data_IF_208959273941
#
_entry.id   IF_208959273941
#
_cell.length_a   1.000
_cell.length_b   1.000
_cell.length_c   1.000
_cell.angle_alpha   90.00
_cell.angle_beta   90.00
_cell.angle_gamma   90.00
#
_symmetry.space_group_name_H-M   'P 1'
#
loop_
_entity.id
_entity.type
_entity.pdbx_description
1 polymer ?
#
# COMPACT_ATOMS: atom_id res chain seq x y z
N UNK A 1 18.70 13.56 4.61
CA UNK A 1 18.22 14.59 5.75
C UNK A 1 19.28 14.33 6.77
N UNK A 2 21.15 15.01 6.63
CA UNK A 2 21.25 15.28 7.43
C UNK A 2 21.45 15.91 8.78
N UNK A 3 20.87 15.55 10.41
CA UNK A 3 20.97 16.01 10.97
C UNK A 3 19.73 16.41 11.76
N UNK A 4 19.12 16.39 12.67
CA UNK A 4 17.93 16.99 12.94
C UNK A 4 18.10 18.20 13.76
N UNK A 5 17.57 19.88 13.07
CA UNK A 5 18.43 21.19 13.55
C UNK A 5 17.64 21.03 14.88
N UNK A 6 18.71 21.22 16.09
CA UNK A 6 18.70 21.41 17.63
C UNK A 6 18.62 23.40 17.32
N UNK A 7 17.11 23.02 18.00
CA UNK A 7 16.31 24.49 18.47
C UNK A 7 14.87 24.48 18.36
N UNK A 8 14.54 25.60 18.56
CA UNK A 8 12.41 25.76 18.45
C UNK A 8 12.38 25.05 17.31
N UNK A 9 11.65 24.48 17.20
CA UNK A 9 10.79 24.38 16.13
C UNK A 9 9.23 24.80 16.02
N UNK A 10 8.89 25.42 15.06
CA UNK A 10 7.39 25.71 14.71
C UNK A 10 7.25 24.09 13.67
N UNK A 11 6.05 23.70 14.58
CA UNK A 11 5.08 22.44 14.09
C UNK A 11 3.66 23.07 13.78
N UNK A 12 3.36 23.29 12.59
CA UNK A 12 1.99 23.44 12.21
C UNK A 12 1.00 22.41 12.55
N UNK A 13 1.11 20.88 12.29
CA UNK A 13 0.10 20.46 12.70
C UNK A 13 0.08 19.87 14.50
N UNK A 14 1.23 20.58 15.11
CA UNK A 14 0.74 20.13 16.73
C UNK A 14 -0.19 21.79 17.05
N UNK A 15 0.19 22.84 16.25
CA UNK A 15 -0.96 23.85 16.35
C UNK A 15 -2.36 23.72 15.74
N UNK A 16 -1.94 23.26 15.06
CA UNK A 16 -3.75 22.86 14.33
C UNK A 16 -4.50 21.65 15.21
N UNK A 17 -3.62 21.00 15.49
CA UNK A 17 -4.15 19.78 16.50
C UNK A 17 -4.99 20.71 18.26
N UNK A 18 -4.51 21.79 18.26
CA UNK A 18 -4.22 22.24 19.55
C UNK A 18 -5.51 23.60 19.33
N UNK A 19 -5.52 23.84 18.30
CA UNK A 19 -6.47 24.77 17.88
C UNK A 19 -7.63 24.67 17.44
N UNK A 20 -7.69 23.54 17.23
CA UNK A 20 -9.52 22.34 16.14
C UNK A 20 -10.30 22.42 17.58
N UNK A 21 -11.41 22.41 17.22
CA UNK A 21 -12.65 21.57 17.91
C UNK A 21 -12.59 20.11 18.71
N UNK A 22 -12.00 19.26 16.85
CA UNK A 22 -12.55 18.49 17.03
C UNK A 22 -11.26 17.49 15.95
N UNK A 23 -11.23 17.13 16.16
CA UNK A 23 -9.90 16.06 15.69
C UNK A 23 -10.41 14.75 15.28
N UNK A 24 -10.22 15.05 14.21
CA UNK A 24 -10.36 13.52 12.88
C UNK A 24 -9.50 12.64 12.36
N UNK A 25 -9.84 11.52 12.31
CA UNK A 25 -8.79 10.62 11.74
C UNK A 25 -8.90 9.58 10.39
N UNK A 26 -8.65 9.07 10.00
CA UNK A 26 -9.20 7.92 8.65
C UNK A 26 -9.23 6.67 9.12
N UNK A 27 -9.20 6.32 10.63
CA UNK A 27 -9.49 4.98 10.79
C UNK A 27 -9.78 4.79 12.38
N UNK A 28 -10.55 4.10 13.25
CA UNK A 28 -10.69 4.31 14.27
C UNK A 28 -9.43 3.42 15.35
N UNK A 29 -8.88 2.44 14.61
CA UNK A 29 -7.74 1.82 14.97
C UNK A 29 -6.44 2.89 14.77
N UNK A 30 -6.16 3.80 13.82
CA UNK A 30 -5.20 4.24 13.54
C UNK A 30 -5.39 5.10 14.59
N UNK A 31 -6.13 5.95 15.22
CA UNK A 31 -7.08 6.88 16.43
C UNK A 31 -6.08 6.81 17.89
N UNK A 32 -6.20 5.03 17.67
CA UNK A 32 -6.15 4.43 18.62
C UNK A 32 -4.31 4.00 18.62
N UNK A 33 -3.93 3.97 17.87
CA UNK A 33 -2.04 3.67 17.32
C UNK A 33 -1.40 4.99 17.72
N UNK A 34 -2.48 6.49 17.41
CA UNK A 34 -1.36 7.89 17.52
C UNK A 34 -1.78 7.92 18.80
N UNK A 35 -2.41 7.90 19.72
CA UNK A 35 -2.01 7.98 21.09
C UNK A 35 -1.66 6.86 21.73
N UNK A 36 -1.28 6.04 21.41
CA UNK A 36 -0.84 4.54 22.65
C UNK A 36 1.16 5.30 22.87
N UNK A 37 1.56 6.15 22.29
CA UNK A 37 2.52 6.42 22.35
C UNK A 37 3.18 7.18 21.40
N UNK A 38 4.70 7.84 21.86
CA UNK A 38 5.73 8.70 20.95
C UNK A 38 6.35 8.27 19.70
N UNK A 39 6.45 6.57 19.75
CA UNK A 39 6.73 6.33 18.39
C UNK A 39 5.56 6.03 17.34
N UNK A 40 4.57 5.98 17.78
CA UNK A 40 3.01 5.65 16.95
C UNK A 40 2.35 7.07 16.67
N UNK A 41 2.55 7.79 17.52
CA UNK A 41 2.03 9.48 17.74
C UNK A 41 2.76 10.36 16.96
N UNK A 42 4.30 9.77 16.51
CA UNK A 42 5.40 10.93 16.33
C UNK A 42 6.08 12.00 17.26
N UNK A 43 5.59 11.64 18.14
CA UNK A 43 5.74 12.91 19.38
C UNK A 43 4.74 13.79 20.06
N UNK A 44 3.36 13.45 19.76
CA UNK A 44 2.42 14.39 19.29
C UNK A 44 1.25 13.79 19.84
N UNK A 45 1.19 12.67 20.35
CA UNK A 45 0.45 11.10 20.95
C UNK A 45 -0.72 12.04 22.39
N UNK A 46 0.21 12.61 23.57
CA UNK A 46 -0.15 13.46 24.56
C UNK A 46 -1.26 14.23 24.18
N UNK A 47 -1.06 15.34 22.64
CA UNK A 47 -1.35 16.09 22.47
C UNK A 47 -3.25 15.53 21.94
N UNK A 48 -3.10 14.76 20.95
CA UNK A 48 -4.02 14.21 20.65
C UNK A 48 -4.79 12.97 21.58
N UNK A 49 -4.37 12.71 22.83
CA UNK A 49 -5.35 12.01 24.07
C UNK A 49 -5.80 13.14 24.42
N UNK A 50 -5.09 14.33 25.13
CA UNK A 50 -6.04 15.19 25.56
C UNK A 50 -7.18 15.99 24.62
N UNK A 51 -7.28 15.65 23.27
CA UNK A 51 -8.06 16.48 22.26
C UNK A 51 -8.95 15.25 22.00
N UNK A 52 -9.05 13.87 22.41
CA UNK A 52 -10.22 13.12 22.06
C UNK A 52 -10.44 12.58 20.45
N UNK A 53 -9.13 12.44 20.15
CA UNK A 53 -9.31 12.18 18.36
C UNK A 53 -10.24 11.28 18.51
N UNK A 54 -11.14 11.37 16.91
CA UNK A 54 -11.95 10.12 16.39
C UNK A 54 -11.16 9.94 14.70
N UNK A 55 -11.66 8.43 14.80
CA UNK A 55 -11.11 7.59 13.42
C UNK A 55 -12.29 7.50 12.78
N UNK A 56 -12.49 7.35 11.30
CA UNK A 56 -13.98 7.14 10.52
C UNK A 56 -13.36 6.70 9.48
N UNK A 57 -13.39 5.29 9.53
CA UNK A 57 -12.71 4.67 7.91
C UNK A 57 -13.47 5.01 7.12
N UNK A 58 -11.96 5.60 5.97
CA UNK A 58 -12.34 5.94 4.10
C UNK A 58 -13.14 4.90 3.95
N UNK A 59 -14.24 5.23 2.49
CA UNK A 59 -15.26 4.98 1.99
C UNK A 59 -14.26 4.76 0.43
N UNK A 60 -14.79 4.18 -0.43
CA UNK A 60 -13.84 4.12 -1.71
C UNK A 60 -15.41 4.95 -2.37
N UNK A 61 -14.81 5.11 -3.85
CA UNK A 61 -15.69 5.48 -4.96
C UNK A 61 -16.27 3.96 -5.61
N UNK A 62 -16.99 3.79 -5.43
CA UNK A 62 -18.29 2.53 -5.90
C UNK A 62 -18.46 2.54 -7.68
N UNK A 63 -18.15 3.98 -8.30
CA UNK A 63 -18.56 4.17 -9.56
C UNK A 63 -17.04 3.68 -10.36
N UNK A 64 -16.09 4.20 -9.57
CA UNK A 64 -14.54 4.25 -10.50
C UNK A 64 -14.44 2.78 -10.26
N UNK A 65 -14.83 2.07 -8.83
CA UNK A 65 -13.66 0.63 -8.69
C UNK A 65 -14.56 -0.42 -8.61
N UNK A 66 -15.46 -0.45 -9.72
CA UNK A 66 -16.49 -1.82 -9.97
C UNK A 66 -16.11 -3.09 -10.72
N UNK A 67 -16.04 -3.95 -10.63
CA UNK A 67 -15.51 -4.95 -11.68
C UNK A 67 -17.06 -5.39 -12.14
N UNK A 68 -18.15 -4.54 -12.13
CA UNK A 68 -19.44 -5.35 -13.18
C UNK A 68 -19.14 -3.97 -13.91
N UNK A 69 -18.55 -2.97 -14.01
CA UNK A 69 -18.73 -1.64 -14.96
C UNK A 69 -16.99 -1.20 -15.52
N UNK A 70 -16.01 -1.85 -14.52
CA UNK A 70 -14.67 -1.85 -15.27
C UNK A 70 -14.73 -1.46 -16.56
N UNK A 71 -13.88 -0.69 -17.17
CA UNK A 71 -13.52 -0.93 -18.64
C UNK A 71 -11.95 -1.36 -18.59
N UNK A 72 -11.22 -1.35 -17.52
CA UNK A 72 -9.97 -1.67 -18.35
C UNK A 72 -9.65 -3.56 -17.74
N UNK A 73 -10.56 -4.43 -16.95
CA UNK A 73 -10.72 -5.42 -17.15
C UNK A 73 -11.14 -6.07 -18.17
N UNK A 74 -10.54 -7.36 -18.40
CA UNK A 74 -11.09 -7.80 -19.92
C UNK A 74 -12.47 -8.68 -19.48
N UNK A 75 -12.86 -8.81 -18.57
CA UNK A 75 -13.82 -9.82 -17.99
C UNK A 75 -14.62 -8.89 -17.01
N UNK A 76 -15.64 -8.42 -16.88
CA UNK A 76 -16.85 -8.19 -16.34
C UNK A 76 -17.84 -9.10 -14.68
N UNK A 77 -17.43 -8.44 -13.80
CA UNK A 77 -17.86 -10.15 -13.15
C UNK A 77 -18.46 -9.61 -11.49
N UNK A 78 -19.14 -10.07 -10.39
CA UNK A 78 -19.94 -9.90 -9.02
C UNK A 78 -19.07 -10.63 -8.21
N UNK A 79 -19.93 -11.11 -7.31
CA UNK A 79 -19.93 -11.96 -6.44
C UNK A 79 -20.29 -13.11 -7.03
N UNK A 80 -21.20 -13.78 -7.95
CA UNK A 80 -21.26 -14.95 -8.30
C UNK A 80 -21.10 -15.29 -9.44
N UNK A 81 -20.41 -14.77 -9.94
CA UNK A 81 -19.47 -14.85 -11.61
C UNK A 81 -17.86 -15.16 -11.28
N UNK A 82 -17.47 -14.77 -9.63
CA UNK A 82 -15.78 -14.32 -9.49
C UNK A 82 -14.67 -15.25 -9.76
N UNK A 83 -15.27 -16.83 -9.39
CA UNK A 83 -14.88 -18.26 -9.92
C UNK A 83 -14.24 -18.01 -11.21
N UNK A 84 -15.83 -17.92 -12.29
CA UNK A 84 -15.35 -18.54 -13.56
C UNK A 84 -14.68 -17.01 -14.42
N UNK A 85 -15.15 -15.91 -14.12
CA UNK A 85 -14.11 -14.57 -14.57
C UNK A 85 -12.60 -14.15 -14.13
N UNK A 86 -12.48 -14.10 -12.94
CA UNK A 86 -11.40 -14.35 -12.52
C UNK A 86 -9.83 -14.85 -12.99
N UNK A 87 -10.08 -16.44 -13.34
CA UNK A 87 -9.19 -17.36 -14.05
C UNK A 87 -8.78 -16.17 -15.54
N UNK A 88 -9.78 -15.93 -16.12
CA UNK A 88 -9.73 -15.36 -17.38
C UNK A 88 -8.91 -13.71 -17.05
N UNK A 89 -9.26 -12.99 -16.48
CA UNK A 89 -8.44 -11.62 -15.76
C UNK A 89 -6.90 -12.02 -15.59
N UNK A 90 -6.83 -13.22 -15.14
CA UNK A 90 -5.54 -13.36 -14.30
C UNK A 90 -4.66 -13.65 -15.85
N UNK A 91 -4.99 -14.56 -16.59
CA UNK A 91 -4.31 -15.20 -17.60
C UNK A 91 -4.27 -13.99 -18.95
N UNK A 92 -5.13 -13.09 -18.73
CA UNK A 92 -4.88 -11.52 -19.37
C UNK A 92 -3.54 -10.56 -18.82
N UNK A 93 -3.93 -10.67 -17.37
CA UNK A 93 -2.79 -9.80 -16.74
C UNK A 93 -1.60 -10.85 -17.41
N UNK A 94 -1.34 -12.01 -17.08
CA UNK A 94 -0.18 -12.70 -16.93
C UNK A 94 0.55 -12.66 -18.71
N UNK A 95 -0.27 -12.52 -19.66
CA UNK A 95 -0.10 -11.94 -21.18
C UNK A 95 0.54 -10.79 -21.09
N UNK A 96 -0.36 -9.41 -20.22
CA UNK A 96 -0.27 -8.77 -20.66
C UNK A 96 1.44 -8.40 -19.72
N UNK A 97 1.77 -8.60 -18.87
CA UNK A 97 3.00 -8.40 -18.47
C UNK A 97 3.77 -9.66 -18.48
N UNK A 98 3.89 -10.11 -19.40
CA UNK A 98 5.03 -11.55 -20.10
C UNK A 98 5.13 -12.80 -19.67
N UNK A 99 4.20 -12.96 -18.61
CA UNK A 99 4.59 -13.85 -17.37
C UNK A 99 3.77 -15.25 -18.07
N UNK A 100 4.15 -16.74 -18.04
CA UNK A 100 3.52 -17.46 -18.10
C UNK A 100 2.20 -17.92 -18.03
N UNK A 101 1.36 -18.26 -19.05
CA UNK A 101 -0.08 -17.79 -18.67
C UNK A 101 -0.41 -19.23 -18.19
N UNK A 102 -0.93 -19.32 -16.61
CA UNK A 102 -1.44 -20.39 -16.16
C UNK A 102 -2.36 -20.22 -14.76
N UNK A 103 -3.28 -20.13 -15.55
CA UNK A 103 -4.50 -20.24 -14.38
C UNK A 103 -4.38 -20.59 -12.97
N UNK A 104 -3.57 -21.48 -12.42
CA UNK A 104 -3.08 -22.57 -11.22
C UNK A 104 -2.02 -21.33 -10.45
N UNK A 105 -0.84 -20.70 -11.24
CA UNK A 105 -0.07 -20.78 -10.92
C UNK A 105 -0.29 -19.02 -9.84
N UNK A 106 -0.40 -18.94 -8.68
CA UNK A 106 -0.47 -18.28 -7.71
C UNK A 106 0.01 -16.63 -8.26
N UNK A 107 -0.85 -15.68 -8.26
CA UNK A 107 -0.35 -14.45 -8.41
C UNK A 107 -0.29 -13.37 -7.74
N UNK A 108 1.48 -12.62 -6.71
CA UNK A 108 1.12 -11.95 -5.78
C UNK A 108 0.81 -10.57 -6.80
N UNK A 109 0.12 -9.18 -5.88
CA UNK A 109 0.22 -8.19 -6.90
C UNK A 109 0.37 -6.99 -5.87
N UNK A 110 1.64 -6.27 -6.07
CA UNK A 110 1.61 -5.10 -5.37
C UNK A 110 1.64 -3.81 -5.91
N UNK A 111 0.81 -2.94 -5.23
CA UNK A 111 0.61 -1.90 -5.92
C UNK A 111 0.87 -0.53 -4.91
N UNK A 112 1.55 0.65 -5.11
CA UNK A 112 2.15 1.43 -3.87
C UNK A 112 3.37 2.19 -4.20
N UNK A 113 3.62 3.17 -3.45
CA UNK A 113 4.67 3.99 -3.83
C UNK A 113 5.90 3.27 -2.81
N UNK A 114 7.21 3.27 -3.95
CA UNK A 114 8.23 2.73 -3.30
C UNK A 114 8.66 3.45 -2.43
N UNK A 115 8.59 3.19 -1.23
CA UNK A 115 8.93 3.76 0.16
C UNK A 115 9.11 3.02 1.48
N UNK A 116 9.84 3.34 2.03
CA UNK A 116 10.03 1.98 3.08
C UNK A 116 8.50 2.06 4.25
N UNK A 117 7.37 3.48 4.00
CA UNK A 117 6.18 3.38 4.87
C UNK A 117 5.37 2.14 4.43
N UNK A 118 5.70 2.08 3.00
CA UNK A 118 4.90 0.61 2.33
C UNK A 118 5.97 -0.61 2.48
N UNK A 119 6.42 -1.05 3.08
CA UNK A 119 7.76 -2.16 3.21
C UNK A 119 8.13 -2.69 1.79
N UNK A 120 8.48 -1.70 0.62
CA UNK A 120 9.38 -2.19 -0.69
C UNK A 120 10.28 -2.68 -0.69
N UNK A 121 10.79 -2.31 0.70
CA UNK A 121 12.14 -2.42 1.72
C UNK A 121 11.91 -4.07 1.90
N UNK A 122 10.90 -4.75 2.31
CA UNK A 122 10.93 -5.77 2.94
C UNK A 122 10.51 -6.73 1.85
N UNK A 123 9.53 -5.95 0.99
CA UNK A 123 8.85 -6.90 -0.24
C UNK A 123 10.75 -7.28 -1.28
N UNK A 124 11.07 -6.15 -1.08
CA UNK A 124 12.71 -6.92 -1.72
C UNK A 124 13.05 -7.78 -1.47
N UNK A 125 13.69 -7.68 0.13
CA UNK A 125 14.18 -9.13 0.62
C UNK A 125 13.58 -10.05 0.74
N UNK A 126 12.42 -10.26 0.46
CA UNK A 126 11.81 -11.78 0.53
C UNK A 126 11.91 -11.89 -0.76
N UNK A 127 11.55 -11.30 -1.70
CA UNK A 127 11.66 -12.02 -3.14
C UNK A 127 12.40 -13.27 -3.33
N UNK A 128 13.52 -13.30 -2.58
CA UNK A 128 14.65 -14.65 -3.29
C UNK A 128 14.23 -15.68 -2.46
N UNK A 129 13.34 -15.50 -1.64
CA UNK A 129 12.37 -16.44 -0.51
C UNK A 129 11.41 -17.33 -1.31
N UNK A 130 10.64 -16.65 -2.48
CA UNK A 130 9.62 -16.69 -3.27
C UNK A 130 10.28 -17.37 -4.39
N UNK A 131 11.28 -17.17 -4.72
CA UNK A 131 11.48 -17.69 -6.53
C UNK A 131 11.72 -18.92 -6.44
N UNK A 132 11.94 -19.81 -5.15
CA UNK A 132 11.86 -21.38 -4.86
C UNK A 132 10.39 -22.01 -5.17
N UNK A 133 9.62 -21.15 -4.74
CA UNK A 133 7.89 -21.45 -4.76
C UNK A 133 7.38 -20.99 -6.32
N UNK A 134 6.79 -21.97 -7.18
CA UNK A 134 5.33 -22.31 -7.88
C UNK A 134 4.57 -20.91 -8.10
N UNK A 135 5.47 -19.60 -7.63
CA UNK A 135 4.35 -18.32 -7.74
C UNK A 135 4.45 -17.51 -8.70
N UNK A 136 4.57 -16.05 -9.01
CA UNK A 136 3.99 -15.46 -9.79
C UNK A 136 3.93 -13.98 -8.72
N UNK A 137 5.11 -12.84 -8.94
CA UNK A 137 4.84 -11.26 -8.64
C UNK A 137 5.07 -10.66 -9.88
N UNK A 138 3.96 -9.57 -8.99
CA UNK A 138 3.87 -8.66 -10.22
C UNK A 138 3.91 -6.98 -9.25
N UNK A 139 4.98 -6.42 -9.44
CA UNK A 139 5.03 -4.89 -8.46
C UNK A 139 4.86 -3.56 -9.58
N UNK A 140 3.67 -3.10 -9.09
CA UNK A 140 3.60 -1.67 -9.57
C UNK A 140 3.56 -0.42 -8.74
N UNK A 141 4.81 0.67 -8.74
CA UNK A 141 4.80 1.70 -8.34
C UNK A 141 6.28 2.67 -8.82
N UNK A 142 6.20 3.73 -7.95
CA UNK A 142 7.39 4.27 -8.15
C UNK A 142 7.43 5.56 -6.87
N UNK A 143 8.74 5.90 -7.11
CA UNK A 143 9.12 5.92 -5.44
C UNK A 143 10.86 6.46 -5.17
N UNK A 144 11.49 5.80 -4.78
CA UNK A 144 12.79 6.14 -4.44
C UNK A 144 13.94 5.59 -5.56
N UNK A 145 13.91 6.27 -6.40
CA UNK A 145 15.08 5.58 -7.49
C UNK A 145 16.47 4.37 -6.96
N UNK A 146 16.38 4.45 -5.68
CA UNK A 146 17.00 3.38 -5.17
C UNK A 146 16.35 1.85 -5.10
N UNK A 147 15.08 1.90 -4.85
CA UNK A 147 13.95 0.63 -4.68
C UNK A 147 13.93 0.85 -6.15
N UNK A 148 13.20 1.63 -6.85
CA UNK A 148 12.78 1.02 -8.41
C UNK A 148 14.11 0.06 -8.91
N UNK A 149 15.50 0.70 -8.94
CA UNK A 149 16.68 0.10 -9.20
C UNK A 149 16.84 -1.31 -8.63
N UNK A 150 16.14 -1.55 -7.13
CA UNK A 150 16.48 -3.10 -6.82
C UNK A 150 15.17 -3.94 -7.70
N UNK A 151 14.09 -3.72 -7.95
CA UNK A 151 13.05 -4.25 -8.54
C UNK A 151 13.36 -4.82 -9.67
N UNK A 152 14.19 -3.51 -10.76
CA UNK A 152 14.68 -3.53 -11.95
C UNK A 152 15.87 -4.70 -11.91
N UNK A 153 16.86 -4.80 -10.79
CA UNK A 153 17.76 -5.55 -10.70
C UNK A 153 17.14 -6.95 -10.32
N UNK A 154 15.75 -7.30 -9.43
CA UNK A 154 15.57 -8.62 -9.57
C UNK A 154 14.77 -9.46 -10.61
N UNK A 155 14.47 -8.59 -11.53
CA UNK A 155 13.87 -8.71 -12.60
C UNK A 155 14.57 -9.01 -13.49
N UNK A 156 15.72 -9.06 -13.58
CA UNK A 156 17.40 -9.17 -14.27
C UNK A 156 18.06 -10.20 -14.10
N UNK A 157 17.75 -10.71 -12.54
CA UNK A 157 18.56 -11.59 -11.99
C UNK A 157 17.47 -12.94 -12.15
N UNK A 158 16.56 -12.71 -11.89
CA UNK A 158 15.18 -13.76 -12.34
C UNK A 158 14.01 -13.40 -12.89
N UNK A 159 14.44 -13.97 -14.15
CA UNK A 159 13.75 -13.50 -15.44
C UNK A 159 13.31 -15.01 -15.74
N UNK A 160 11.57 -14.70 -15.29
CA UNK A 160 10.38 -15.35 -15.12
C UNK A 160 10.04 -16.14 -16.16
#
# INVERSE_FOLDING_TARGET
YDRPVKGRKINWMKAGILESHKILTVSPNYAQELVSGPEKGVELDNILRKKCIKGIVNGMDVQEWNPMTDKYTSVKYNATTVMSAKPLIKEALQAEVGLPVDKNIPIIGFIGRLEEQKGSDILAAAIPQFIGENIQLIVLGTGKKVMEKQLDDLETQYPL
#
